data_IF_160590499901
#
_entry.id   IF_160590499901
#
_cell.length_a   1.000
_cell.length_b   1.000
_cell.length_c   1.000
_cell.angle_alpha   90.00
_cell.angle_beta   90.00
_cell.angle_gamma   90.00
#
_symmetry.space_group_name_H-M   'P 1'
#
loop_
_entity.id
_entity.type
_entity.pdbx_description
1 polymer ?
#
# COMPACT_ATOMS: atom_id res chain seq x y z
N UNK A 1 -18.89 23.42 49.87
CA UNK A 1 -18.68 22.28 50.04
C UNK A 1 -18.34 22.81 48.27
N UNK A 2 -17.16 22.13 48.06
CA UNK A 2 -16.37 22.66 47.26
C UNK A 2 -16.77 21.72 45.79
N UNK A 3 -17.09 22.03 45.30
CA UNK A 3 -17.15 21.44 43.75
C UNK A 3 -16.57 20.68 43.01
N UNK A 4 -16.66 19.38 42.80
CA UNK A 4 -15.61 18.57 42.09
C UNK A 4 -15.15 19.17 41.04
N UNK A 5 -13.46 18.76 40.47
CA UNK A 5 -13.21 18.97 39.15
C UNK A 5 -14.01 18.67 38.25
N UNK A 6 -13.96 19.48 37.17
CA UNK A 6 -14.50 18.91 36.34
C UNK A 6 -13.43 18.98 35.01
N UNK A 7 -13.54 18.03 33.72
CA UNK A 7 -12.91 17.62 32.28
C UNK A 7 -13.03 19.28 31.61
N UNK A 8 -11.65 19.59 31.46
CA UNK A 8 -11.65 20.34 30.63
C UNK A 8 -11.79 20.47 29.32
N UNK A 9 -12.11 19.13 28.80
CA UNK A 9 -12.73 18.83 27.35
C UNK A 9 -14.01 17.58 26.85
N UNK A 10 -15.26 17.83 28.21
CA UNK A 10 -16.39 17.29 28.14
C UNK A 10 -17.17 17.92 29.15
N UNK A 11 -16.46 18.94 29.96
CA UNK A 11 -16.97 19.13 31.43
C UNK A 11 -17.44 17.90 32.34
N UNK A 12 -17.02 16.91 32.35
CA UNK A 12 -17.79 15.74 33.24
C UNK A 12 -16.73 15.92 34.65
N UNK A 13 -17.55 15.69 35.40
CA UNK A 13 -17.04 15.34 37.19
C UNK A 13 -15.60 14.48 37.02
N UNK A 14 -14.47 15.04 37.47
CA UNK A 14 -12.98 14.26 37.48
C UNK A 14 -12.96 14.18 39.25
N UNK A 15 -11.81 12.76 39.32
CA UNK A 15 -11.36 12.47 40.43
C UNK A 15 -9.91 13.60 40.74
N UNK A 16 -9.96 14.02 41.81
CA UNK A 16 -8.53 15.50 42.37
C UNK A 16 -7.58 14.90 41.25
N UNK A 17 -7.24 13.98 41.54
CA UNK A 17 -5.74 13.08 41.15
C UNK A 17 -5.99 12.39 39.75
N UNK A 18 -6.66 12.78 38.99
CA UNK A 18 -7.04 11.97 37.87
C UNK A 18 -5.25 12.52 36.89
N UNK A 19 -5.04 11.56 36.51
CA UNK A 19 -3.66 12.09 35.13
C UNK A 19 -4.00 12.84 34.25
N UNK A 20 -3.10 13.56 33.46
CA UNK A 20 -3.66 14.58 32.38
C UNK A 20 -4.51 15.64 32.98
N UNK A 21 -4.96 15.64 34.24
CA UNK A 21 -6.52 16.63 34.29
C UNK A 21 -7.61 16.41 33.53
N UNK A 22 -7.60 14.99 32.77
CA UNK A 22 -8.30 14.28 31.83
C UNK A 22 -9.36 13.67 32.54
N UNK A 23 -10.60 12.96 32.28
CA UNK A 23 -11.85 12.23 32.69
C UNK A 23 -11.68 10.65 31.58
N UNK A 24 -11.69 9.41 32.16
CA UNK A 24 -11.10 8.33 31.44
C UNK A 24 -11.37 8.60 30.49
N UNK A 25 -12.65 8.66 30.21
CA UNK A 25 -13.18 8.21 28.50
C UNK A 25 -12.70 9.85 27.95
N UNK A 26 -12.30 11.01 28.01
CA UNK A 26 -11.65 12.13 26.89
C UNK A 26 -9.94 11.51 26.99
N UNK A 27 -9.61 11.16 28.09
CA UNK A 27 -8.07 10.34 28.18
C UNK A 27 -7.95 8.86 27.38
N UNK A 28 -9.15 8.18 27.35
CA UNK A 28 -9.17 6.99 26.55
C UNK A 28 -9.31 7.67 24.92
N UNK A 29 -9.97 8.94 24.68
CA UNK A 29 -10.17 9.42 23.27
C UNK A 29 -8.39 9.52 22.75
N UNK A 30 -7.10 10.27 23.96
CA UNK A 30 -6.83 10.72 23.64
C UNK A 30 -5.14 9.76 23.05
N UNK A 31 -5.61 8.90 24.33
CA UNK A 31 -4.38 7.34 24.20
C UNK A 31 -4.85 6.32 23.05
N UNK A 32 -6.27 6.35 22.95
CA UNK A 32 -6.92 5.26 21.42
C UNK A 32 -6.39 6.20 20.34
N UNK A 33 -6.52 7.68 19.94
CA UNK A 33 -5.56 8.01 19.04
C UNK A 33 -4.06 7.40 18.45
N UNK A 34 -4.26 6.40 18.73
CA UNK A 34 -2.77 5.57 17.57
C UNK A 34 -2.84 6.65 16.34
N UNK A 35 -1.96 7.06 15.97
CA UNK A 35 -1.13 5.74 14.54
C UNK A 35 -1.92 5.26 13.20
N UNK A 36 -3.36 6.27 13.08
CA UNK A 36 -3.88 5.80 12.17
C UNK A 36 -4.79 7.14 11.81
N UNK A 37 -3.61 8.10 11.50
CA UNK A 37 -3.87 9.79 10.61
C UNK A 37 -3.96 8.81 9.13
N UNK A 38 -4.93 8.29 8.83
CA UNK A 38 -5.39 8.07 7.32
C UNK A 38 -6.19 9.04 6.53
N UNK A 39 -5.42 10.25 6.85
CA UNK A 39 -5.60 11.31 6.05
C UNK A 39 -5.31 10.25 4.62
N UNK A 40 -6.93 10.39 3.56
CA UNK A 40 -6.58 10.18 2.41
C UNK A 40 -5.35 10.85 1.61
N UNK A 41 -3.85 10.35 1.57
CA UNK A 41 -2.97 10.57 0.79
C UNK A 41 -3.91 10.86 -0.38
N UNK A 42 -4.50 11.89 -0.92
CA UNK A 42 -4.67 12.15 -2.15
C UNK A 42 -3.10 12.61 -2.77
N UNK A 43 -2.50 11.95 -2.65
CA UNK A 43 -1.13 11.76 -3.69
C UNK A 43 -1.46 11.91 -4.80
N UNK A 44 -1.35 12.92 -5.46
CA UNK A 44 -1.96 13.06 -7.15
C UNK A 44 -1.27 11.67 -7.62
N UNK A 45 -1.83 11.16 -8.47
CA UNK A 45 -1.20 9.92 -9.41
C UNK A 45 0.37 10.77 -9.53
N UNK A 46 1.07 9.35 -8.89
CA UNK A 46 2.50 10.29 -9.82
C UNK A 46 2.61 10.59 -10.70
N UNK A 47 2.61 11.18 -11.79
CA UNK A 47 3.32 11.34 -12.96
C UNK A 47 4.09 10.10 -13.44
N UNK A 48 4.28 9.01 -12.81
CA UNK A 48 4.91 8.08 -13.40
C UNK A 48 4.88 7.73 -14.71
N UNK A 49 3.91 7.63 -15.47
CA UNK A 49 4.69 7.74 -16.72
C UNK A 49 5.55 8.59 -17.51
N UNK A 50 6.26 9.80 -16.47
CA UNK A 50 7.48 9.82 -17.02
C UNK A 50 8.67 10.03 -16.08
N UNK A 51 8.63 8.94 -15.26
CA UNK A 51 9.33 8.39 -14.49
C UNK A 51 10.16 7.47 -15.06
N UNK A 52 11.65 7.76 -15.05
CA UNK A 52 12.47 6.87 -16.33
C UNK A 52 13.12 5.83 -15.64
N UNK A 53 12.35 4.18 -16.19
CA UNK A 53 12.72 2.82 -15.72
C UNK A 53 14.15 2.31 -15.92
N UNK A 54 15.23 2.60 -15.85
CA UNK A 54 16.70 2.23 -16.62
C UNK A 54 16.63 0.33 -17.37
N UNK A 55 16.67 0.57 -18.33
CA UNK A 55 16.40 -0.64 -19.10
C UNK A 55 14.79 -0.80 -19.60
N UNK A 56 14.07 -0.45 -19.27
CA UNK A 56 12.73 -0.80 -19.76
C UNK A 56 12.10 0.90 -20.62
N UNK A 57 11.12 0.39 -21.26
CA UNK A 57 10.67 1.38 -21.86
C UNK A 57 8.86 1.33 -21.24
N UNK A 58 8.37 1.97 -21.28
CA UNK A 58 6.41 1.84 -20.37
C UNK A 58 5.64 1.83 -21.72
N UNK A 59 4.30 1.12 -22.20
CA UNK A 59 3.78 0.90 -23.09
C UNK A 59 2.62 1.78 -22.31
N UNK A 60 1.53 1.22 -21.74
CA UNK A 60 0.83 1.32 -20.74
C UNK A 60 -0.07 1.27 -19.54
N UNK A 61 -0.89 1.93 -18.73
CA UNK A 61 -1.13 1.65 -17.24
C UNK A 61 -2.46 -0.10 -17.42
N UNK A 62 -1.59 -1.00 -17.09
CA UNK A 62 -2.64 -2.27 -16.86
C UNK A 62 -3.54 -1.99 -15.60
N UNK A 63 -3.57 -1.23 -14.68
CA UNK A 63 -3.82 -1.57 -13.49
C UNK A 63 -3.85 -0.27 -12.29
N UNK A 64 -4.28 -0.37 -11.33
CA UNK A 64 -3.76 0.63 -9.86
C UNK A 64 -4.58 0.18 -9.03
N UNK A 65 -4.37 0.14 -7.55
CA UNK A 65 -4.74 -0.04 -6.68
C UNK A 65 -4.33 0.87 -5.66
N UNK A 66 -4.70 -0.20 -3.98
CA UNK A 66 -3.99 0.60 -2.87
C UNK A 66 -2.60 0.61 -2.62
N UNK A 67 -2.07 -0.55 -3.27
CA UNK A 67 -0.92 -0.70 -3.20
C UNK A 67 0.21 0.16 -4.12
N UNK A 68 -0.30 0.33 -5.43
CA UNK A 68 0.48 1.29 -6.27
C UNK A 68 -0.08 0.71 -7.98
N UNK A 69 0.68 1.71 -9.12
CA UNK A 69 0.60 1.23 -10.16
C UNK A 69 1.36 0.33 -11.25
N UNK A 70 0.61 -0.35 -12.12
CA UNK A 70 0.72 -1.67 -12.66
C UNK A 70 1.35 -1.15 -13.78
N UNK A 71 2.04 -1.02 -14.65
CA UNK A 71 2.45 -0.53 -15.94
C UNK A 71 2.38 -1.52 -17.09
N UNK A 72 2.49 -2.01 -17.92
CA UNK A 72 2.96 -3.10 -18.98
C UNK A 72 4.02 -1.89 -19.73
N UNK A 73 5.41 -2.90 -19.62
CA UNK A 73 6.72 -2.10 -20.66
C UNK A 73 7.06 -3.28 -20.73
N UNK A 74 8.66 -2.55 -21.95
CA UNK A 74 9.15 -3.54 -23.32
C UNK A 74 10.35 -3.22 -22.35
N UNK A 75 11.28 -4.54 -21.95
CA UNK A 75 12.65 -4.14 -21.48
C UNK A 75 13.51 -3.91 -23.01
N UNK A 76 14.25 -3.15 -22.92
CA UNK A 76 15.35 -2.57 -23.98
C UNK A 76 16.59 -3.32 -23.69
N UNK A 77 17.02 -3.78 -25.16
CA UNK A 77 18.38 -4.65 -24.89
C UNK A 77 17.97 -5.53 -25.68
N UNK A 78 19.10 -6.73 -25.70
CA UNK A 78 18.97 -7.79 -26.53
C UNK A 78 17.83 -8.97 -26.30
N UNK A 79 16.93 -8.56 -25.34
CA UNK A 79 15.57 -9.88 -24.81
C UNK A 79 14.57 -8.66 -24.79
N UNK A 80 14.25 -8.75 -25.97
CA UNK A 80 12.76 -7.81 -26.18
C UNK A 80 11.69 -8.51 -25.80
N UNK A 81 11.16 -8.36 -24.76
CA UNK A 81 10.53 -9.12 -23.69
C UNK A 81 9.08 -8.10 -23.27
N UNK A 82 7.80 -8.25 -23.19
CA UNK A 82 6.99 -7.56 -22.25
C UNK A 82 6.92 -8.41 -21.10
N UNK A 83 6.55 -6.76 -19.77
CA UNK A 83 6.95 -7.06 -18.60
C UNK A 83 5.79 -6.52 -17.84
N UNK A 84 5.49 -6.45 -16.96
CA UNK A 84 4.73 -5.92 -15.86
C UNK A 84 5.54 -4.88 -15.18
N UNK A 85 5.57 -3.69 -14.45
CA UNK A 85 6.05 -3.12 -13.49
C UNK A 85 5.37 -2.35 -12.78
N UNK A 86 5.21 -3.05 -11.44
CA UNK A 86 4.31 -2.54 -10.24
C UNK A 86 5.16 -1.80 -9.40
N UNK A 87 5.18 0.08 -9.05
CA UNK A 87 5.50 0.80 -8.63
C UNK A 87 4.65 1.00 -7.70
N UNK A 88 5.06 1.06 -6.50
CA UNK A 88 4.74 1.30 -4.63
C UNK A 88 4.63 2.97 -4.81
N UNK A 89 3.65 3.19 -4.14
CA UNK A 89 3.29 4.35 -3.53
C UNK A 89 3.88 4.87 -2.19
N UNK A 90 4.82 6.20 -2.02
CA UNK A 90 5.93 6.43 -1.46
C UNK A 90 5.08 6.25 -0.17
N UNK A 91 5.21 5.72 1.20
CA UNK A 91 4.58 5.38 2.11
C UNK A 91 3.92 4.25 3.12
N UNK A 92 4.26 3.10 1.95
CA UNK A 92 3.36 1.40 2.28
C UNK A 92 5.37 1.08 2.33
N UNK A 93 6.15 1.03 3.52
CA UNK A 93 6.98 -0.20 4.46
C UNK A 93 7.96 0.02 3.00
N UNK A 94 8.46 1.34 2.39
CA UNK A 94 9.44 1.03 1.33
C UNK A 94 10.64 1.12 1.37
N UNK A 95 11.08 1.23 2.66
CA UNK A 95 12.77 0.96 2.78
C UNK A 95 13.34 -0.24 3.49
N UNK A 96 12.59 -0.97 4.84
CA UNK A 96 12.59 -2.44 5.48
C UNK A 96 12.41 -3.36 4.02
N UNK A 97 10.76 -3.16 3.21
CA UNK A 97 11.01 -4.10 2.39
C UNK A 97 12.26 -4.18 1.21
N UNK A 98 12.41 -2.77 0.74
CA UNK A 98 13.67 -2.92 -0.45
C UNK A 98 15.03 -3.15 0.04
N UNK A 99 14.88 -2.87 1.56
CA UNK A 99 16.63 -3.07 1.99
C UNK A 99 16.87 -4.99 1.97
N UNK A 100 15.32 -5.33 2.32
CA UNK A 100 15.41 -6.92 2.35
C UNK A 100 15.60 -7.42 1.20
N UNK A 101 14.41 -7.07 0.42
CA UNK A 101 14.59 -7.32 -1.00
C UNK A 101 15.72 -7.40 -1.52
N UNK A 102 16.20 -6.26 -1.67
CA UNK A 102 17.57 -6.12 -2.37
C UNK A 102 18.66 -7.57 -1.57
N UNK A 103 18.77 -7.94 -0.48
CA UNK A 103 19.37 -8.46 0.14
C UNK A 103 18.91 -9.88 -0.30
N UNK A 104 17.83 -9.95 -0.33
CA UNK A 104 17.30 -11.27 -0.96
C UNK A 104 16.93 -11.64 -1.93
N UNK A 105 17.15 -10.87 -3.58
CA UNK A 105 17.35 -10.79 -4.97
C UNK A 105 17.54 -12.03 -5.76
N UNK A 106 18.16 -12.68 -4.75
CA UNK A 106 18.38 -14.47 -5.13
C UNK A 106 17.06 -14.88 -4.78
N UNK A 107 16.25 -14.86 -3.95
CA UNK A 107 15.16 -15.82 -3.23
C UNK A 107 13.88 -15.67 -4.44
N UNK A 108 13.64 -14.48 -4.66
CA UNK A 108 12.24 -14.06 -5.54
C UNK A 108 12.81 -14.80 -7.10
N UNK A 109 13.90 -14.53 -7.19
CA UNK A 109 14.29 -15.12 -8.84
C UNK A 109 14.20 -16.88 -8.70
N UNK A 110 14.51 -16.90 -7.60
CA UNK A 110 13.90 -18.89 -7.30
C UNK A 110 12.23 -19.02 -7.40
N UNK A 111 11.13 -18.15 -7.29
CA UNK A 111 9.98 -18.56 -7.23
C UNK A 111 9.86 -19.28 -8.86
N UNK A 112 9.72 -19.85 -9.06
CA UNK A 112 8.80 -20.61 -10.27
C UNK A 112 8.03 -21.73 -9.79
N UNK A 113 6.57 -21.26 -10.23
CA UNK A 113 5.39 -21.77 -9.82
C UNK A 113 4.80 -21.17 -11.14
N UNK A 114 3.82 -22.53 -11.60
CA UNK A 114 2.63 -22.28 -13.00
C UNK A 114 1.55 -21.29 -12.52
N UNK A 115 1.40 -21.00 -11.33
CA UNK A 115 0.18 -19.76 -10.73
C UNK A 115 0.82 -18.66 -10.12
N UNK A 116 2.07 -18.11 -10.50
CA UNK A 116 2.39 -17.50 -9.23
C UNK A 116 3.37 -16.17 -10.60
N UNK A 117 2.91 -14.76 -10.70
CA UNK A 117 3.72 -14.37 -11.42
C UNK A 117 5.23 -14.47 -11.23
N UNK A 118 6.10 -14.68 -12.37
CA UNK A 118 7.48 -14.85 -11.97
C UNK A 118 7.97 -13.06 -11.84
N UNK A 119 8.76 -12.93 -10.61
CA UNK A 119 9.33 -11.30 -10.52
C UNK A 119 10.96 -11.99 -11.38
N UNK A 120 11.01 -10.67 -12.32
CA UNK A 120 12.24 -10.60 -12.98
C UNK A 120 13.71 -9.70 -12.31
N UNK A 121 13.11 -8.63 -11.93
CA UNK A 121 13.77 -7.92 -11.12
C UNK A 121 12.89 -6.80 -10.41
N UNK A 122 13.74 -6.63 -9.15
CA UNK A 122 13.02 -4.98 -8.59
C UNK A 122 14.26 -3.92 -8.41
N UNK A 123 13.70 -2.55 -8.26
CA UNK A 123 14.56 -1.78 -8.02
C UNK A 123 13.89 -0.24 -8.30
N UNK A 124 14.51 1.31 -7.96
CA UNK A 124 14.37 2.45 -7.83
C UNK A 124 14.41 2.92 -8.88
N UNK A 125 12.68 3.88 -9.37
CA UNK A 125 12.83 4.36 -10.28
C UNK A 125 13.82 5.56 -10.06
N UNK A 126 14.41 6.68 -11.27
CA UNK A 126 15.09 8.01 -10.94
C UNK A 126 14.54 8.86 -10.00
N UNK A 127 13.63 8.61 -10.03
CA UNK A 127 12.48 9.97 -8.90
C UNK A 127 12.81 9.37 -7.28
N UNK A 128 13.07 8.11 -7.37
CA UNK A 128 13.11 7.41 -6.09
C UNK A 128 11.91 6.55 -5.49
N UNK A 129 11.41 5.72 -6.72
CA UNK A 129 10.06 5.45 -6.67
C UNK A 129 10.25 3.92 -6.33
N UNK A 130 10.31 3.10 -5.62
CA UNK A 130 10.63 1.46 -5.93
C UNK A 130 9.48 1.03 -6.87
N UNK A 131 9.74 0.01 -7.68
CA UNK A 131 9.07 -0.76 -8.30
C UNK A 131 9.63 -2.08 -8.73
N UNK A 132 8.91 -2.96 -8.66
CA UNK A 132 9.05 -4.89 -9.48
C UNK A 132 8.67 -4.93 -10.76
N UNK A 133 9.48 -5.65 -11.17
CA UNK A 133 9.22 -6.01 -12.79
C UNK A 133 8.85 -7.33 -12.99
N UNK A 134 8.26 -7.66 -13.81
CA UNK A 134 7.14 -9.26 -12.92
C UNK A 134 6.82 -9.58 -14.85
N UNK A 135 6.60 -10.83 -14.56
CA UNK A 135 5.61 -11.62 -15.96
C UNK A 135 4.34 -10.72 -16.00
N UNK A 136 4.23 -10.12 -17.57
CA UNK A 136 3.23 -9.97 -17.95
C UNK A 136 2.07 -11.04 -18.22
N UNK A 137 1.30 -11.08 -17.06
CA UNK A 137 -0.14 -12.23 -17.54
C UNK A 137 -1.04 -11.84 -18.12
N UNK A 138 -1.42 -12.64 -18.99
CA UNK A 138 -2.19 -12.39 -19.96
C UNK A 138 -3.33 -12.54 -19.24
N UNK A 139 -4.39 -12.04 -19.21
CA UNK A 139 -5.70 -12.63 -18.15
C UNK A 139 -6.46 -11.17 -17.67
N UNK A 140 -7.64 -11.94 -16.96
CA UNK A 140 -8.40 -10.50 -16.35
C UNK A 140 -8.41 -10.48 -14.72
N UNK A 141 -8.48 -9.21 -14.34
CA UNK A 141 -8.19 -9.05 -12.80
C UNK A 141 -9.27 -9.82 -12.38
N UNK A 142 -8.95 -10.45 -11.05
CA UNK A 142 -9.38 -11.24 -10.14
C UNK A 142 -10.86 -10.39 -10.01
N UNK A 143 -10.50 -8.94 -9.29
CA UNK A 143 -11.34 -8.26 -8.94
C UNK A 143 -12.87 -8.18 -10.22
N UNK A 144 -12.09 -8.18 -11.49
CA UNK A 144 -12.54 -7.55 -12.66
C UNK A 144 -13.72 -9.14 -13.29
N UNK A 145 -13.34 -10.15 -12.60
CA UNK A 145 -13.78 -10.99 -12.94
C UNK A 145 -15.28 -11.49 -11.96
N UNK A 146 -14.39 -11.27 -10.51
CA UNK A 146 -15.61 -11.64 -9.35
C UNK A 146 -16.51 -10.61 -9.95
N UNK A 147 -16.53 -9.37 -9.94
CA UNK A 147 -17.22 -8.75 -10.63
C UNK A 147 -18.70 -8.75 -11.70
N UNK A 148 -17.57 -9.55 -12.71
CA UNK A 148 -18.25 -10.12 -14.32
C UNK A 148 -19.34 -11.83 -13.57
N UNK A 149 -18.75 -12.24 -12.24
CA UNK A 149 -19.30 -13.31 -12.25
C UNK A 149 -20.75 -13.40 -11.33
N UNK A 150 -20.34 -12.19 -11.11
CA UNK A 150 -21.59 -11.62 -9.58
C UNK A 150 -21.35 -12.84 -7.95
N UNK A 151 -19.90 -13.07 -8.28
CA UNK A 151 -19.36 -13.49 -6.69
C UNK A 151 -20.18 -12.70 -5.82
N UNK A 152 -21.41 -12.75 -5.30
CA UNK A 152 -22.12 -12.00 -4.13
C UNK A 152 -21.06 -11.93 -3.17
N UNK A 153 -21.60 -11.45 -2.28
CA UNK A 153 -20.06 -10.56 -0.58
C UNK A 153 -21.34 -11.40 0.31
N UNK A 154 -21.75 -12.83 0.08
CA UNK A 154 -22.83 -13.19 1.00
C UNK A 154 -21.42 -13.96 2.44
N UNK A 155 -20.93 -12.98 2.86
CA UNK A 155 -20.21 -13.68 4.35
C UNK A 155 -21.62 -14.54 4.69
N UNK A 156 -21.78 -15.75 5.29
CA UNK A 156 -22.52 -16.58 5.79
C UNK A 156 -22.18 -16.00 7.25
N UNK A 157 -23.05 -15.22 7.87
CA UNK A 157 -22.65 -14.68 9.08
C UNK A 157 -24.31 -13.78 10.15
N UNK A 158 -24.77 -13.26 9.20
CA UNK A 158 -26.29 -12.37 9.82
C UNK A 158 -27.53 -12.91 10.00
N UNK A 159 -27.44 -13.91 10.92
CA UNK A 159 -28.57 -14.23 11.75
C UNK A 159 -28.60 -13.91 12.92
#
# INVERSE_FOLDING_TARGET
MSDPPKCPQCGAPIAADAPGGQCLRCLLGLGLARADTEEPCEIPPPEIADDEFPGYRILEKIGEGGCGVVWSARQTGPLNREVAIKVIKLGMDTRQVIDRFEAERRTLALMDHPHIARVFDAGTSRRGHPFFVMELVAGETITHFCDHKEVGDRFPGDE
#
